data_IF_410211042843
#
_entry.id   IF_410211042843
#
_cell.length_a   1.000
_cell.length_b   1.000
_cell.length_c   1.000
_cell.angle_alpha   90.00
_cell.angle_beta   90.00
_cell.angle_gamma   90.00
#
_symmetry.space_group_name_H-M   'P 1'
#
loop_
_entity.id
_entity.type
_entity.pdbx_description
1 polymer ?
#
# COMPACT_ATOMS: atom_id res chain seq x y z
N UNK A 1 -0.06 -14.15 5.77
CA UNK A 1 -0.76 -13.75 5.58
C UNK A 1 0.01 -12.64 4.29
N UNK A 2 -0.48 -12.37 3.08
CA UNK A 2 0.25 -12.26 1.97
C UNK A 2 1.04 -10.76 1.88
N UNK A 3 0.74 -9.93 2.93
CA UNK A 3 2.01 -8.45 2.95
C UNK A 3 2.99 -9.09 4.17
N UNK A 4 3.29 -10.23 4.94
CA UNK A 4 3.90 -10.35 5.43
C UNK A 4 4.89 -11.78 4.64
N UNK A 5 4.16 -12.33 3.68
CA UNK A 5 4.97 -13.34 3.22
C UNK A 5 6.11 -13.04 1.80
N UNK A 6 5.64 -11.56 1.70
CA UNK A 6 6.53 -11.18 0.25
C UNK A 6 7.94 -10.21 0.39
N UNK A 7 8.29 -10.39 -0.76
CA UNK A 7 9.71 -9.89 0.15
C UNK A 7 9.82 -8.43 -0.27
N UNK A 8 9.05 -8.27 -0.95
CA UNK A 8 9.00 -6.50 -1.56
C UNK A 8 7.50 -6.40 -1.67
N UNK A 9 7.07 -5.07 -1.74
CA UNK A 9 5.69 -4.65 -1.68
C UNK A 9 5.25 -5.04 -3.71
N UNK A 10 6.67 -4.85 -4.61
CA UNK A 10 6.41 -5.54 -6.13
C UNK A 10 5.63 -6.86 -6.05
N UNK A 11 5.68 -7.69 -5.12
CA UNK A 11 4.99 -8.90 -4.79
C UNK A 11 3.67 -8.79 -4.84
N UNK A 12 2.82 -7.64 -3.91
CA UNK A 12 1.75 -7.88 -3.88
C UNK A 12 0.90 -7.51 -5.13
N UNK A 13 -0.21 -8.11 -5.87
CA UNK A 13 -0.81 -8.01 -7.17
C UNK A 13 -1.27 -6.64 -6.98
N UNK A 14 -1.11 -5.83 -7.99
CA UNK A 14 -2.09 -4.63 -9.03
C UNK A 14 -3.42 -5.01 -9.47
N UNK A 15 -3.64 -6.31 -9.25
CA UNK A 15 -4.74 -7.23 -9.98
C UNK A 15 -5.35 -7.45 -8.75
N UNK A 16 -6.86 -8.05 -9.12
CA UNK A 16 -7.99 -8.46 -8.07
C UNK A 16 -7.60 -9.83 -7.46
N UNK A 17 -6.81 -10.28 -6.27
CA UNK A 17 -8.01 -9.57 -5.49
C UNK A 17 -7.30 -8.98 -4.47
N UNK A 18 -6.11 -8.38 -4.43
CA UNK A 18 -5.17 -7.24 -3.55
C UNK A 18 -5.51 -6.13 -4.34
N UNK A 19 -5.34 -5.93 -5.29
CA UNK A 19 -5.37 -4.66 -6.08
C UNK A 19 -4.42 -3.55 -5.23
N UNK A 20 -3.27 -4.06 -5.45
CA UNK A 20 -2.10 -2.86 -4.68
C UNK A 20 -2.05 -1.69 -5.41
N UNK A 21 -2.16 -0.38 -4.98
CA UNK A 21 -1.94 0.51 -5.81
C UNK A 21 -1.91 1.70 -5.00
N UNK A 22 -0.87 2.74 -5.66
CA UNK A 22 -0.80 4.24 -5.28
C UNK A 22 -1.88 5.16 -5.18
N UNK A 23 -2.39 5.84 -4.25
CA UNK A 23 -3.18 6.81 -3.99
C UNK A 23 -2.49 8.20 -4.67
N UNK A 24 -4.10 9.10 -5.10
CA UNK A 24 -3.36 10.69 -5.20
C UNK A 24 -4.31 11.37 -4.84
N UNK A 25 -3.64 12.87 -5.57
CA UNK A 25 -4.32 13.93 -4.59
C UNK A 25 -3.91 14.23 -3.17
N UNK A 26 -5.05 14.17 -2.59
CA UNK A 26 -4.69 14.18 -0.72
C UNK A 26 -4.19 13.07 -0.04
N UNK A 27 -4.35 12.13 -0.70
CA UNK A 27 -3.53 10.64 -0.52
C UNK A 27 -2.26 10.03 -1.06
N UNK A 28 -1.85 11.36 -1.71
CA UNK A 28 -0.25 11.04 -2.43
C UNK A 28 0.06 10.05 -1.25
N UNK A 29 1.32 9.67 -1.88
CA UNK A 29 2.27 8.66 -1.24
C UNK A 29 1.94 7.22 -0.19
N UNK A 30 0.55 7.23 0.10
CA UNK A 30 -0.41 6.03 0.13
C UNK A 30 -0.34 5.19 -0.52
N UNK A 31 -0.97 3.82 -0.23
CA UNK A 31 -1.07 3.29 -0.69
C UNK A 31 -2.29 2.22 -0.23
N UNK A 32 -2.99 1.35 -1.26
CA UNK A 32 -4.46 0.38 -0.66
C UNK A 32 -3.74 -0.92 -1.59
N UNK A 33 -4.56 -1.70 -0.12
CA UNK A 33 -4.87 -2.99 -0.49
C UNK A 33 -6.16 -3.22 -0.74
N UNK A 34 -6.78 -4.25 -1.35
CA UNK A 34 -8.54 -4.52 -0.97
C UNK A 34 -8.46 -5.44 0.03
N UNK A 35 -9.37 -5.39 1.13
CA UNK A 35 -9.24 -6.71 2.37
C UNK A 35 -10.60 -7.01 1.76
N UNK A 36 -11.61 -7.75 2.56
CA UNK A 36 -12.92 -8.02 2.50
C UNK A 36 -13.61 -7.12 2.41
N UNK A 37 -14.64 -6.51 0.46
CA UNK A 37 -15.09 -5.76 0.29
C UNK A 37 -16.15 -5.08 1.11
N UNK A 38 -16.36 -4.22 1.65
CA UNK A 38 -15.98 -2.73 0.70
C UNK A 38 -14.45 -2.12 1.61
N UNK A 39 -13.91 -3.29 2.49
CA UNK A 39 -12.71 -2.60 3.54
C UNK A 39 -11.65 -3.07 2.56
N UNK A 40 -10.54 -1.35 2.54
CA UNK A 40 -9.37 -1.64 1.94
C UNK A 40 -8.56 -1.14 3.15
N UNK A 41 -7.10 -1.79 3.48
CA UNK A 41 -5.44 -1.63 3.82
C UNK A 41 -5.39 -0.31 3.58
N UNK A 42 -5.21 0.73 4.29
CA UNK A 42 -4.16 2.03 4.27
C UNK A 42 -3.07 1.97 4.35
N UNK A 43 -1.69 2.28 3.50
CA UNK A 43 -0.42 2.29 4.18
C UNK A 43 0.51 3.06 3.47
N UNK A 44 1.32 3.27 4.21
CA UNK A 44 2.72 4.16 3.53
C UNK A 44 3.98 3.17 3.68
N UNK A 45 4.71 2.99 2.41
CA UNK A 45 6.24 2.94 2.68
C UNK A 45 7.60 3.29 3.18
N UNK A 46 7.95 2.53 4.21
CA UNK A 46 9.14 3.22 4.60
C UNK A 46 10.54 2.69 4.49
N UNK A 47 11.37 3.87 4.06
CA UNK A 47 12.55 3.66 2.97
C UNK A 47 13.76 4.18 4.29
N UNK A 48 14.74 3.41 4.39
CA UNK A 48 15.74 3.46 5.23
C UNK A 48 15.48 4.23 6.52
N UNK A 49 14.44 3.89 7.45
CA UNK A 49 13.20 3.60 8.53
C UNK A 49 12.76 5.53 8.61
N UNK A 50 12.44 5.65 7.49
CA UNK A 50 11.89 7.07 6.99
C UNK A 50 10.50 7.10 6.33
N UNK A 51 9.28 7.54 6.64
CA UNK A 51 8.44 7.42 5.72
C UNK A 51 8.19 8.10 4.45
N UNK A 52 7.97 7.56 3.57
CA UNK A 52 7.71 8.14 2.10
C UNK A 52 6.61 8.47 1.58
N UNK A 53 6.30 10.22 2.13
CA UNK A 53 5.16 10.69 1.72
C UNK A 53 4.82 11.59 0.51
N UNK A 54 6.31 11.17 -0.08
CA UNK A 54 6.29 11.71 -1.35
C UNK A 54 6.78 11.06 -2.82
N UNK A 55 5.38 10.16 -3.47
CA UNK A 55 5.99 9.55 -4.64
C UNK A 55 5.14 8.85 -5.57
N UNK A 56 4.77 9.41 -6.64
CA UNK A 56 4.24 8.49 -7.53
C UNK A 56 4.74 7.32 -7.96
N UNK A 57 5.98 7.45 -8.36
CA UNK A 57 7.13 6.47 -8.81
C UNK A 57 8.11 6.26 -8.23
N UNK A 58 7.12 5.56 -6.91
CA UNK A 58 8.74 4.63 -5.89
C UNK A 58 8.90 3.86 -6.74
N UNK A 59 9.62 3.01 -6.93
CA UNK A 59 10.36 1.48 -7.26
C UNK A 59 9.87 0.62 -6.10
N UNK A 60 8.76 -0.34 -5.80
CA UNK A 60 8.17 -0.94 -5.59
C UNK A 60 9.11 -2.34 -5.23
N UNK A 61 10.05 -2.56 -5.91
CA UNK A 61 11.06 -3.32 -5.51
C UNK A 61 11.88 -2.97 -4.25
N UNK A 62 12.32 -2.33 -3.97
CA UNK A 62 12.52 -1.55 -2.61
C UNK A 62 11.85 -1.35 -1.63
N UNK A 63 10.40 -1.21 -1.52
CA UNK A 63 9.68 -1.04 -0.20
C UNK A 63 9.20 -2.54 0.27
N UNK A 64 10.29 -2.83 1.57
CA UNK A 64 10.41 -4.14 2.05
C UNK A 64 9.31 -3.80 3.48
N UNK A 65 9.47 -2.51 3.90
CA UNK A 65 8.40 -2.00 4.97
C UNK A 65 7.26 -1.05 4.83
N UNK A 66 6.43 -1.23 5.78
CA UNK A 66 4.94 -0.16 5.40
C UNK A 66 4.72 -0.01 6.91
N UNK A 67 4.06 0.72 7.16
CA UNK A 67 3.12 1.94 7.94
C UNK A 67 1.91 1.73 7.63
N UNK A 68 1.07 0.61 8.91
CA UNK A 68 -0.35 0.99 8.39
C UNK A 68 -1.14 2.24 9.18
N UNK A 69 -1.57 2.92 7.94
CA UNK A 69 -1.97 3.89 8.68
C UNK A 69 -3.81 3.97 9.17
N UNK A 70 -4.23 3.22 8.17
CA UNK A 70 -5.81 2.98 8.70
C UNK A 70 -6.58 1.74 7.79
N UNK A 71 -7.98 1.43 8.27
CA UNK A 71 -8.86 0.47 7.18
C UNK A 71 -10.36 1.16 6.66
N UNK A 72 -10.40 1.55 5.82
CA UNK A 72 -11.51 2.47 5.12
C UNK A 72 -12.38 1.92 4.43
N UNK A 73 -13.96 1.84 4.79
CA UNK A 73 -14.87 1.36 4.22
C UNK A 73 -15.18 2.08 2.51
N UNK A 74 -14.76 1.78 1.19
CA UNK A 74 -14.89 2.51 0.12
C UNK A 74 -16.50 3.07 -0.32
N UNK A 75 -17.03 2.43 0.52
CA UNK A 75 -19.05 2.71 0.24
C UNK A 75 -19.33 3.86 1.40
N UNK A 76 -18.51 4.97 1.97
CA UNK A 76 -18.79 5.10 3.13
C UNK A 76 -17.92 6.55 3.05
#
# INVERSE_FOLDING_TARGET
MELQAAESLQEISHLPPPRCHALSENRAGQFSVDLIHPHRLLFIPIMDSTPVVEGKDIDRSKILEIEIIEIVDTHK
#
